data_IF_236993333479
#
_entry.id   IF_236993333479
#
_cell.length_a   1.000
_cell.length_b   1.000
_cell.length_c   1.000
_cell.angle_alpha   90.00
_cell.angle_beta   90.00
_cell.angle_gamma   90.00
#
_symmetry.space_group_name_H-M   'P 1'
#
loop_
_entity.id
_entity.type
_entity.pdbx_description
1 polymer ?
#
# COMPACT_ATOMS: atom_id res chain seq x y z
N UNK A 1 -6.89 11.66 5.15
CA UNK A 1 -7.86 10.59 4.18
C UNK A 1 -8.90 10.16 5.02
N UNK A 2 -9.95 9.75 4.52
CA UNK A 2 -10.89 8.76 4.91
C UNK A 2 -10.06 7.53 6.39
N UNK A 3 -11.40 6.51 6.62
CA UNK A 3 -10.93 5.82 6.74
C UNK A 3 -10.19 4.56 5.55
N UNK A 4 -10.63 4.66 4.49
CA UNK A 4 -9.95 3.89 3.07
C UNK A 4 -8.60 4.98 2.38
N UNK A 5 -8.28 4.15 2.27
CA UNK A 5 -6.89 4.56 1.13
C UNK A 5 -6.97 3.68 0.10
N UNK A 6 -6.69 4.29 -1.59
CA UNK A 6 -6.54 3.67 -2.66
C UNK A 6 -4.88 2.86 -2.73
N UNK A 7 -4.91 1.52 -3.27
CA UNK A 7 -3.87 1.24 -3.30
C UNK A 7 -2.29 1.58 -4.17
N UNK A 8 -3.29 1.77 -5.49
CA UNK A 8 -2.32 2.87 -6.16
C UNK A 8 -1.12 2.41 -6.84
N UNK A 9 -1.45 0.97 -6.82
CA UNK A 9 -0.06 -0.05 -7.72
C UNK A 9 0.40 0.73 -8.84
N UNK A 10 1.80 0.78 -8.65
CA UNK A 10 2.57 1.15 -9.40
C UNK A 10 3.82 0.99 -10.23
N UNK A 11 4.41 0.65 -11.27
CA UNK A 11 6.03 0.34 -11.66
C UNK A 11 6.88 1.10 -11.20
N UNK A 12 7.74 0.52 -10.97
CA UNK A 12 8.80 1.31 -10.63
C UNK A 12 9.55 2.63 -11.42
N UNK A 13 9.22 2.26 -12.78
CA UNK A 13 9.89 3.54 -13.42
C UNK A 13 8.71 4.98 -13.35
N UNK A 14 7.16 4.75 -12.96
CA UNK A 14 6.70 5.59 -12.99
C UNK A 14 5.58 6.03 -11.61
N UNK A 15 5.93 6.99 -11.41
CA UNK A 15 5.64 7.81 -10.24
C UNK A 15 3.99 7.29 -9.60
N UNK A 16 4.24 6.93 -8.40
CA UNK A 16 2.88 6.51 -7.42
C UNK A 16 1.66 7.95 -8.00
N UNK A 17 0.45 7.49 -7.93
CA UNK A 17 -0.39 8.42 -7.54
C UNK A 17 -0.58 9.18 -6.46
N UNK A 18 -0.13 10.52 -5.92
CA UNK A 18 -0.32 10.94 -4.26
C UNK A 18 -1.28 10.52 -4.02
N UNK A 19 -1.49 10.45 -2.68
CA UNK A 19 -2.59 9.74 -1.77
C UNK A 19 -2.72 8.73 -1.09
N UNK A 20 -1.71 7.76 -2.08
CA UNK A 20 -2.19 6.18 -2.21
C UNK A 20 -1.10 5.69 -1.36
N UNK A 21 -1.23 3.72 -0.81
CA UNK A 21 -0.72 2.96 -0.03
C UNK A 21 0.48 3.03 -0.70
N UNK A 22 0.78 2.87 -2.37
CA UNK A 22 2.06 2.89 -2.87
C UNK A 22 2.89 4.26 -2.91
N UNK A 23 2.20 5.42 -2.92
CA UNK A 23 3.36 6.76 -2.91
C UNK A 23 3.58 6.49 -1.45
N UNK A 24 2.92 6.27 -0.56
CA UNK A 24 3.18 6.21 1.16
C UNK A 24 4.42 5.73 0.99
N UNK A 25 4.86 3.91 0.85
CA UNK A 25 5.32 3.15 0.29
C UNK A 25 6.72 3.39 -0.03
N UNK A 26 6.72 4.52 -1.36
CA UNK A 26 7.86 5.20 -1.48
C UNK A 26 8.36 6.57 -1.05
N UNK A 27 7.77 7.02 -0.27
CA UNK A 27 7.64 8.14 0.46
C UNK A 27 9.36 8.38 1.22
N UNK A 28 9.77 9.19 1.21
CA UNK A 28 11.41 9.51 1.48
C UNK A 28 11.28 10.18 3.41
N UNK A 29 9.81 10.29 4.10
CA UNK A 29 9.53 10.54 5.88
C UNK A 29 8.53 9.70 5.44
N UNK A 30 8.77 8.10 5.19
CA UNK A 30 8.02 6.58 5.66
C UNK A 30 8.95 7.04 6.84
N UNK A 31 8.28 5.61 7.66
CA UNK A 31 9.37 5.50 8.86
C UNK A 31 10.76 4.52 8.36
N UNK A 32 10.21 4.27 7.32
CA UNK A 32 11.71 3.36 6.76
C UNK A 32 12.52 3.73 6.02
N UNK A 33 12.51 5.19 5.80
CA UNK A 33 13.28 6.17 5.05
C UNK A 33 13.01 5.95 3.46
N UNK A 34 11.85 5.43 2.88
CA UNK A 34 12.31 5.46 1.31
C UNK A 34 11.56 3.94 0.72
N UNK A 35 11.89 3.71 -0.08
CA UNK A 35 11.29 2.61 -1.03
C UNK A 35 11.45 1.40 0.36
N UNK A 36 9.78 0.77 -0.10
CA UNK A 36 9.46 -0.78 0.48
C UNK A 36 9.88 -1.59 -1.02
N UNK A 37 10.58 -2.75 -0.73
CA UNK A 37 12.07 -3.39 -1.70
C UNK A 37 12.88 -2.35 -1.95
N UNK A 38 14.18 -2.63 -1.57
CA UNK A 38 15.10 -2.01 -2.18
C UNK A 38 15.82 -2.23 -3.29
N UNK A 39 16.06 -3.64 -4.18
CA UNK A 39 16.31 -4.48 -4.83
C UNK A 39 15.52 -4.21 -6.36
N UNK A 40 16.80 -3.62 -7.05
CA UNK A 40 15.93 -2.97 -8.46
C UNK A 40 15.29 -4.12 -9.47
N UNK A 41 14.26 -3.74 -9.31
CA UNK A 41 13.17 -4.48 -10.64
C UNK A 41 12.12 -5.43 -9.34
N UNK A 42 12.04 -5.07 -8.32
CA UNK A 42 11.28 -5.05 -7.04
C UNK A 42 11.07 -4.02 -6.25
N UNK A 43 11.22 -2.80 -6.18
CA UNK A 43 10.83 -1.73 -5.75
C UNK A 43 9.96 -1.29 -6.07
N UNK A 44 9.12 -0.97 -5.03
CA UNK A 44 7.43 -0.63 -4.62
C UNK A 44 6.87 -1.91 -4.64
N UNK A 45 5.69 -1.85 -5.20
CA UNK A 45 4.66 -2.64 -5.42
C UNK A 45 4.31 -3.07 -3.59
N UNK A 46 4.34 -2.13 -2.98
CA UNK A 46 3.39 -1.83 -1.68
C UNK A 46 2.18 -2.48 -1.48
N UNK A 47 1.40 -1.47 -2.92
CA UNK A 47 0.13 -1.60 -2.22
C UNK A 47 -0.34 -3.21 -3.13
N UNK A 48 0.45 -3.73 -3.66
CA UNK A 48 0.06 -5.12 -4.54
C UNK A 48 0.49 -6.24 -3.53
N UNK A 49 1.69 -6.13 -2.71
CA UNK A 49 2.02 -7.49 -1.73
C UNK A 49 1.71 -7.44 -0.24
N UNK A 50 1.71 -5.73 0.46
CA UNK A 50 1.48 -5.81 1.65
C UNK A 50 0.27 -5.81 1.81
N UNK A 51 -0.76 -5.10 1.20
CA UNK A 51 -2.62 -5.20 1.63
C UNK A 51 -3.00 -6.56 1.94
N UNK A 52 -3.05 -7.34 1.10
CA UNK A 52 -3.65 -8.51 0.90
C UNK A 52 -2.59 -9.89 2.21
N UNK A 53 -1.39 -9.19 2.51
CA UNK A 53 -0.97 -10.18 3.56
C UNK A 53 -1.61 -9.32 4.92
N UNK A 54 -1.76 -8.26 4.93
CA UNK A 54 -2.26 -7.57 6.13
C UNK A 54 -3.78 -7.84 6.80
N UNK A 55 -4.52 -7.86 5.38
CA UNK A 55 -5.33 -8.49 5.44
C UNK A 55 -5.13 -10.48 5.95
N UNK A 56 -4.42 -11.02 5.52
CA UNK A 56 -4.81 -12.50 6.26
C UNK A 56 -4.30 -12.48 7.75
N UNK A 57 -3.54 -11.46 8.14
CA UNK A 57 -3.43 -11.50 9.48
C UNK A 57 -4.08 -10.03 9.95
N UNK A 58 -5.43 -9.95 9.52
CA UNK A 58 -6.78 -9.38 10.46
C UNK A 58 -6.19 -7.99 10.54
N UNK A 59 -5.07 -7.37 10.61
CA UNK A 59 -4.98 -5.76 10.34
C UNK A 59 -5.58 -4.83 9.72
N UNK A 60 -5.85 -5.37 8.66
CA UNK A 60 -6.81 -4.62 7.45
C UNK A 60 -8.31 -4.97 6.92
N UNK A 61 -8.76 -4.15 6.31
CA UNK A 61 -9.95 -4.45 5.16
C UNK A 61 -9.63 -4.42 4.03
N UNK A 62 -9.30 -5.36 2.85
CA UNK A 62 -9.25 -4.60 1.79
C UNK A 62 -10.13 -5.05 0.92
N UNK A 63 -10.63 -4.22 -0.53
CA UNK A 63 -11.53 -4.10 -1.11
C UNK A 63 -11.37 -5.10 -2.20
N UNK A 64 -12.15 -6.27 -3.06
CA UNK A 64 -11.71 -7.66 -3.77
C UNK A 64 -12.39 -7.22 -4.98
N UNK A 65 -12.05 -5.91 -5.57
CA UNK A 65 -12.77 -5.60 -6.96
C UNK A 65 -11.83 -5.64 -7.69
N UNK A 66 -12.25 -5.46 -9.18
CA UNK A 66 -11.58 -5.77 -10.71
C UNK A 66 -10.43 -4.76 -10.69
N UNK A 67 -10.84 -3.64 -10.04
CA UNK A 67 -9.29 -2.49 -9.98
C UNK A 67 -9.55 -1.40 -9.03
N UNK A 68 -8.37 -0.13 -8.82
CA UNK A 68 -8.93 0.91 -7.66
C UNK A 68 -9.69 0.26 -6.52
N UNK A 69 -8.73 -0.80 -5.89
CA UNK A 69 -9.05 -0.96 -4.50
C UNK A 69 -8.53 -0.74 -3.42
N UNK A 70 -9.37 -0.30 -2.29
CA UNK A 70 -8.58 0.57 -1.28
C UNK A 70 -8.67 -0.65 -0.11
N UNK A 71 -7.99 -0.21 0.77
CA UNK A 71 -7.73 -0.56 2.42
C UNK A 71 -7.89 0.52 3.10
N UNK A 72 -8.35 -0.23 4.29
CA UNK A 72 -8.54 0.86 5.47
C UNK A 72 -8.13 -0.22 6.70
N UNK A 73 -7.32 0.25 7.71
CA UNK A 73 -6.68 -0.37 9.05
C UNK A 73 -8.30 -1.01 9.88
N UNK A 74 -8.18 -2.37 10.02
CA UNK A 74 -9.36 -3.03 10.38
C UNK A 74 -8.94 -2.41 12.00
N UNK A 75 -9.91 -1.97 12.62
CA UNK A 75 -10.82 -1.79 14.11
C UNK A 75 -10.12 -3.48 15.10
N UNK A 76 -9.16 -3.09 15.57
CA UNK A 76 -8.89 -3.94 15.65
C UNK A 76 -9.84 -4.47 16.98
N UNK A 77 -10.18 -5.84 17.20
CA UNK A 77 -11.33 -6.17 18.42
C UNK A 77 -10.77 -5.93 19.87
N UNK A 78 -11.17 -5.03 20.22
CA UNK A 78 -11.01 -4.72 21.52
C UNK A 78 -10.44 -5.88 22.71
#
# INVERSE_FOLDING_TARGET
>A
HGDWMLLGAADEKKDAAPGTVEAWGRAADNPVGGWYGQRKGYRGRLGMYIPPLLEALGLVELEHGARNNRVRAATAPG
#
